data_IF_167644194452
#
_entry.id   IF_167644194452
#
_cell.length_a   1.000
_cell.length_b   1.000
_cell.length_c   1.000
_cell.angle_alpha   90.00
_cell.angle_beta   90.00
_cell.angle_gamma   90.00
#
_symmetry.space_group_name_H-M   'P 1'
#
loop_
_entity.id
_entity.type
_entity.pdbx_description
1 polymer ?
#
# COMPACT_ATOMS: atom_id res chain seq x y z
N UNK A 1 16.85 -23.27 4.23
CA UNK A 1 17.11 -21.88 3.28
C UNK A 1 16.04 -22.13 2.23
N UNK A 2 15.64 -20.29 1.99
CA UNK A 2 14.81 -20.49 0.57
C UNK A 2 15.49 -20.77 -0.49
N UNK A 3 14.35 -21.26 -1.61
CA UNK A 3 15.22 -22.02 -2.59
C UNK A 3 15.67 -21.05 -3.76
N UNK A 4 15.38 -19.63 -3.39
CA UNK A 4 14.92 -18.39 -4.13
C UNK A 4 15.78 -17.30 -3.18
N UNK A 5 17.41 -16.99 -2.65
CA UNK A 5 18.00 -16.16 -1.92
C UNK A 5 17.42 -14.83 -3.06
N UNK A 6 17.89 -14.98 -3.88
CA UNK A 6 17.21 -13.01 -4.75
C UNK A 6 15.78 -12.72 -5.07
N UNK A 7 15.37 -13.77 -4.51
CA UNK A 7 13.79 -13.08 -4.18
C UNK A 7 13.44 -12.59 -2.35
N UNK A 8 14.35 -12.47 -1.66
CA UNK A 8 14.53 -11.98 -0.36
C UNK A 8 14.97 -10.71 -0.41
N UNK A 9 13.72 -9.84 0.59
CA UNK A 9 14.05 -8.40 0.61
C UNK A 9 14.40 -8.45 1.82
N UNK A 10 15.76 -7.84 2.65
CA UNK A 10 16.25 -7.93 3.82
C UNK A 10 15.45 -6.42 4.35
N UNK A 11 14.97 -6.18 4.92
CA UNK A 11 13.69 -5.25 5.41
C UNK A 11 15.04 -4.37 6.70
N UNK A 12 14.98 -3.35 6.30
CA UNK A 12 15.67 -2.33 7.18
C UNK A 12 15.27 -2.43 8.27
N UNK A 13 15.71 -2.74 9.56
CA UNK A 13 15.52 -2.37 10.91
C UNK A 13 15.19 -1.24 11.25
N UNK A 14 14.04 -1.22 11.55
CA UNK A 14 13.22 0.05 12.31
C UNK A 14 12.55 -0.48 13.61
N UNK A 15 12.17 0.27 14.54
CA UNK A 15 11.32 0.31 15.88
C UNK A 15 9.91 0.14 15.19
N UNK A 16 8.72 -0.66 16.39
CA UNK A 16 7.79 -0.72 15.94
C UNK A 16 6.61 0.33 16.69
N UNK A 17 5.92 0.72 15.89
CA UNK A 17 4.70 1.39 16.76
C UNK A 17 3.51 1.06 16.29
N UNK A 18 2.70 1.52 16.98
CA UNK A 18 1.39 1.35 16.50
C UNK A 18 0.47 2.35 15.82
N UNK A 19 -0.50 1.82 14.96
CA UNK A 19 -1.63 2.86 14.30
C UNK A 19 -2.82 2.43 14.55
N UNK A 20 -3.02 2.43 15.75
CA UNK A 20 -4.51 1.80 16.10
C UNK A 20 -4.32 0.34 16.45
N UNK A 21 -4.93 -0.27 16.01
CA UNK A 21 -4.50 -1.74 15.60
C UNK A 21 -3.66 -1.94 14.89
N UNK A 22 -2.93 -1.34 13.88
CA UNK A 22 -2.25 -1.61 13.06
C UNK A 22 -0.66 -1.51 13.50
N UNK A 23 0.12 -2.69 13.48
CA UNK A 23 1.68 -2.33 13.88
C UNK A 23 2.34 -1.59 12.67
N UNK A 24 3.55 -0.91 12.60
CA UNK A 24 3.99 -0.37 11.69
C UNK A 24 5.73 -0.08 12.00
N UNK A 25 6.33 -0.87 10.87
CA UNK A 25 7.82 -1.00 11.71
C UNK A 25 8.52 -2.41 12.44
N UNK A 26 9.61 -2.55 12.62
CA UNK A 26 10.01 -3.67 12.93
C UNK A 26 9.41 -4.51 12.28
N UNK A 27 9.21 -5.86 12.52
CA UNK A 27 8.63 -7.28 11.63
C UNK A 27 8.10 -6.91 10.94
N UNK A 28 6.69 -6.18 11.57
CA UNK A 28 5.47 -5.88 10.84
C UNK A 28 5.19 -5.98 9.13
N UNK A 29 4.48 -6.72 8.97
CA UNK A 29 3.85 -6.53 7.42
C UNK A 29 3.89 -5.13 7.00
N UNK A 30 4.35 -4.76 6.00
CA UNK A 30 4.06 -3.42 4.98
C UNK A 30 2.94 -2.63 5.19
N UNK A 31 2.30 -1.99 5.58
CA UNK A 31 0.84 -1.64 5.32
C UNK A 31 0.37 -1.25 4.69
N UNK A 32 -0.24 -1.07 3.77
CA UNK A 32 -0.98 -0.37 2.76
C UNK A 32 -1.87 1.21 3.00
N UNK A 33 -1.63 1.99 2.68
CA UNK A 33 -2.83 3.01 3.28
C UNK A 33 -3.09 4.25 2.07
N UNK A 34 -4.15 4.92 2.25
CA UNK A 34 -4.73 5.69 1.16
C UNK A 34 -5.38 6.93 1.86
N UNK A 35 -5.72 8.06 1.20
CA UNK A 35 -6.68 8.93 1.82
C UNK A 35 -7.95 9.29 1.27
N UNK A 36 -8.87 9.73 1.73
CA UNK A 36 -10.34 10.10 1.28
C UNK A 36 -10.29 11.42 0.56
N UNK A 37 -11.13 11.79 -0.53
CA UNK A 37 -11.41 12.88 -1.08
C UNK A 37 -12.70 13.21 -0.85
N UNK A 38 -13.55 12.96 -0.10
CA UNK A 38 -14.96 13.54 -0.37
C UNK A 38 -14.21 14.70 1.02
N UNK A 39 -15.61 15.52 1.24
CA UNK A 39 -15.80 16.97 2.25
C UNK A 39 -15.80 16.18 3.58
N UNK A 40 -14.94 16.15 4.75
CA UNK A 40 -14.79 15.13 6.00
C UNK A 40 -16.09 15.57 6.71
N UNK A 41 -17.00 17.06 6.71
CA UNK A 41 -18.03 17.48 7.08
C UNK A 41 -19.05 16.65 6.65
N UNK A 42 -18.93 16.24 5.60
CA UNK A 42 -19.77 14.92 5.02
C UNK A 42 -19.13 13.15 5.37
N UNK A 43 -20.16 13.04 6.63
CA UNK A 43 -19.70 11.73 7.20
C UNK A 43 -20.09 10.60 6.63
N UNK A 44 -21.08 10.50 6.06
CA UNK A 44 -22.05 9.66 5.60
C UNK A 44 -21.03 9.22 4.08
N UNK A 45 -20.85 10.44 3.23
CA UNK A 45 -19.93 9.97 2.23
C UNK A 45 -18.30 9.57 2.22
N UNK A 46 -17.95 10.26 3.74
CA UNK A 46 -16.78 9.70 4.03
C UNK A 46 -16.29 8.17 4.33
N UNK A 47 -17.53 7.91 4.84
CA UNK A 47 -17.84 6.31 5.42
C UNK A 47 -18.11 6.12 4.16
N UNK A 48 -18.79 5.82 3.63
CA UNK A 48 -18.99 5.29 2.12
C UNK A 48 -17.94 4.77 1.54
N UNK A 49 -17.13 6.05 1.04
CA UNK A 49 -15.79 5.82 0.37
C UNK A 49 -14.77 5.01 1.25
N UNK A 50 -14.78 4.99 2.77
CA UNK A 50 -13.67 4.40 3.67
C UNK A 50 -14.11 2.64 3.50
N UNK A 51 -15.66 2.14 3.21
CA UNK A 51 -15.93 1.37 2.73
C UNK A 51 -15.35 0.78 1.68
N UNK A 52 -15.37 1.08 0.40
CA UNK A 52 -14.98 0.62 -0.64
C UNK A 52 -13.61 0.71 -0.64
N UNK A 53 -12.44 1.32 0.24
CA UNK A 53 -11.23 1.42 0.73
C UNK A 53 -10.71 -0.22 1.37
N UNK A 54 -11.71 -0.18 2.32
CA UNK A 54 -11.54 -1.45 3.06
C UNK A 54 -12.07 -2.82 2.37
N UNK A 55 -12.94 -3.02 1.27
CA UNK A 55 -13.05 -3.99 0.45
C UNK A 55 -12.04 -3.94 -0.42
N UNK A 56 -11.47 -2.83 -0.57
CA UNK A 56 -10.21 -2.93 -1.62
C UNK A 56 -8.98 -3.55 -0.71
N UNK A 57 -9.32 -3.64 0.50
CA UNK A 57 -8.24 -4.22 1.39
C UNK A 57 -6.90 -3.61 2.17
N UNK A 58 -7.35 -2.19 2.23
CA UNK A 58 -6.37 -0.95 2.80
C UNK A 58 -6.56 -1.42 4.26
N UNK A 59 -5.02 -1.09 4.93
CA UNK A 59 -4.44 -0.95 6.63
C UNK A 59 -4.88 -0.26 7.17
N UNK A 60 -4.90 1.50 6.38
CA UNK A 60 -4.68 2.20 6.98
C UNK A 60 -5.61 3.42 6.03
N UNK A 61 -6.58 4.00 6.61
CA UNK A 61 -6.97 5.52 6.00
C UNK A 61 -6.77 6.77 6.52
N UNK A 62 -6.09 7.70 5.56
CA UNK A 62 -6.19 8.96 6.36
C UNK A 62 -7.66 10.00 5.66
N UNK A 63 -7.91 10.93 6.42
CA UNK A 63 -8.90 11.73 6.57
C UNK A 63 -8.47 13.45 6.94
N UNK A 64 -8.80 14.18 5.82
CA UNK A 64 -8.53 15.54 5.74
C UNK A 64 -9.21 16.23 6.63
N UNK A 65 -8.41 16.84 7.86
CA UNK A 65 -9.09 17.63 8.86
C UNK A 65 -8.94 19.24 8.69
N UNK A 66 -9.23 20.01 7.60
CA UNK A 66 -9.02 21.43 7.54
C UNK A 66 -9.50 22.65 8.70
N UNK A 67 -10.80 22.01 9.07
CA UNK A 67 -11.83 23.24 10.05
C UNK A 67 -12.07 22.58 11.37
N UNK A 68 -13.02 23.00 11.72
CA UNK A 68 -14.39 22.50 12.80
C UNK A 68 -15.32 21.29 12.31
N UNK A 69 -15.78 21.35 11.41
CA UNK A 69 -16.81 20.68 10.92
C UNK A 69 -16.34 19.24 10.58
N UNK A 70 -15.32 19.22 9.92
CA UNK A 70 -14.20 18.22 9.80
C UNK A 70 -14.22 17.64 11.08
N UNK A 71 -13.36 18.17 11.95
CA UNK A 71 -13.13 17.02 13.41
C UNK A 71 -14.02 16.92 14.14
N UNK A 72 -15.04 17.55 14.00
CA UNK A 72 -16.50 17.27 14.85
C UNK A 72 -17.14 16.01 13.75
N UNK A 73 -17.53 15.76 12.90
CA UNK A 73 -17.25 14.67 11.98
C UNK A 73 -16.44 13.39 11.92
N UNK A 74 -15.35 13.40 12.41
CA UNK A 74 -14.60 12.70 12.64
C UNK A 74 -14.19 11.72 13.81
N UNK A 75 -15.35 11.76 14.68
CA UNK A 75 -15.61 11.18 15.96
C UNK A 75 -16.69 10.08 15.15
N UNK A 76 -17.48 10.32 14.13
CA UNK A 76 -18.65 9.48 13.99
C UNK A 76 -17.87 8.53 12.76
N UNK A 77 -16.84 9.46 12.14
CA UNK A 77 -16.43 8.15 10.69
C UNK A 77 -15.05 6.97 11.90
N UNK A 78 -14.55 7.64 12.61
CA UNK A 78 -13.53 6.84 13.19
C UNK A 78 -14.67 5.59 13.81
N UNK A 79 -15.62 6.07 14.52
CA UNK A 79 -16.65 4.83 14.98
C UNK A 79 -16.76 3.50 14.24
N UNK A 80 -17.12 4.56 13.26
CA UNK A 80 -17.92 3.57 11.60
C UNK A 80 -16.89 2.86 11.43
N UNK A 81 -15.57 3.20 10.63
CA UNK A 81 -14.23 2.58 10.34
C UNK A 81 -14.05 1.44 10.76
N UNK A 82 -13.57 0.65 10.03
CA UNK A 82 -13.02 -1.04 10.62
C UNK A 82 -11.20 -0.63 10.77
N UNK A 83 -10.68 -0.13 9.91
CA UNK A 83 -9.02 0.10 9.72
C UNK A 83 -8.88 1.46 10.74
N UNK A 84 -7.72 1.97 11.18
CA UNK A 84 -7.67 3.16 11.92
C UNK A 84 -7.54 4.01 10.84
N UNK A 85 -8.09 5.47 11.44
CA UNK A 85 -8.09 6.80 10.61
C UNK A 85 -6.70 7.31 11.28
N UNK A 86 -6.21 8.00 10.33
CA UNK A 86 -5.49 9.40 10.38
C UNK A 86 -5.71 10.47 10.15
N UNK A 87 -5.59 11.70 10.91
CA UNK A 87 -5.93 13.06 11.16
C UNK A 87 -5.27 13.40 9.94
N UNK A 88 -5.15 14.41 8.86
CA UNK A 88 -4.18 15.00 8.07
C UNK A 88 -4.85 16.42 8.43
N UNK A 89 -3.29 17.14 9.51
CA UNK A 89 -3.57 18.76 9.56
C UNK A 89 -2.37 19.38 9.83
N UNK A 90 -2.56 20.72 9.09
CA UNK A 90 -1.15 21.50 8.11
C UNK A 90 -0.80 21.90 9.35
N UNK A 91 -1.95 23.05 10.20
CA UNK A 91 -1.28 24.39 11.11
C UNK A 91 -1.97 24.22 11.96
N UNK A 92 -3.09 23.91 12.29
CA UNK A 92 -4.12 24.03 13.44
C UNK A 92 -4.45 23.32 14.90
N UNK A 93 -3.12 23.55 15.44
CA UNK A 93 -3.27 22.75 17.16
C UNK A 93 -3.98 22.28 17.58
N UNK A 94 -5.42 23.42 17.64
CA UNK A 94 -7.25 22.74 18.04
C UNK A 94 -7.17 21.83 17.68
N UNK A 95 -7.57 21.46 15.90
CA UNK A 95 -7.98 20.41 15.28
C UNK A 95 -6.94 18.75 15.70
N UNK A 96 -5.75 19.02 15.34
CA UNK A 96 -5.27 17.91 16.40
C UNK A 96 -5.35 17.69 17.78
N UNK A 97 -5.95 18.75 18.61
CA UNK A 97 -6.63 17.82 19.67
C UNK A 97 -7.48 17.65 19.58
N UNK A 98 -8.20 17.81 19.42
CA UNK A 98 -10.35 17.42 18.78
C UNK A 98 -10.30 16.00 18.15
N UNK A 99 -8.91 16.22 16.90
CA UNK A 99 -8.57 15.04 16.23
C UNK A 99 -8.50 13.55 17.30
N UNK A 100 -7.63 14.20 18.24
CA UNK A 100 -7.59 12.75 19.48
C UNK A 100 -8.32 12.59 19.95
N UNK A 101 -9.11 13.28 20.19
CA UNK A 101 -10.42 13.49 21.59
C UNK A 101 -11.37 12.54 20.80
N UNK A 102 -11.97 12.93 19.11
CA UNK A 102 -12.32 11.85 18.07
C UNK A 102 -12.45 10.80 18.26
N UNK A 103 -10.86 10.13 18.91
CA UNK A 103 -10.09 8.99 18.46
C UNK A 103 -9.63 8.45 17.25
N UNK A 104 -8.88 9.40 16.62
CA UNK A 104 -8.20 9.61 15.49
C UNK A 104 -6.97 8.46 16.03
N UNK A 105 -6.30 7.27 15.18
CA UNK A 105 -5.57 6.84 15.42
C UNK A 105 -4.05 7.18 15.38
N UNK A 106 -3.95 8.27 14.10
CA UNK A 106 -2.69 9.17 14.26
C UNK A 106 -3.02 10.10 14.04
N UNK A 107 -2.39 11.51 14.06
CA UNK A 107 -2.15 12.85 13.96
C UNK A 107 -0.72 13.06 12.50
N UNK A 108 -1.49 12.90 11.41
CA UNK A 108 -0.13 13.67 10.61
C UNK A 108 -0.18 15.20 10.88
N UNK A 109 1.03 15.41 11.67
CA UNK A 109 1.18 17.08 11.79
C UNK A 109 2.52 16.95 11.90
N UNK A 110 2.86 18.52 11.55
CA UNK A 110 4.87 18.75 11.48
C UNK A 110 5.09 19.62 12.49
N UNK A 111 5.49 19.29 13.65
CA UNK A 111 5.59 20.06 15.15
C UNK A 111 6.05 21.28 14.94
N UNK A 112 7.26 21.39 14.04
CA UNK A 112 7.43 23.39 13.60
C UNK A 112 6.61 23.89 12.93
N UNK A 113 5.31 23.20 12.28
CA UNK A 113 4.32 24.19 12.04
C UNK A 113 2.88 24.23 12.62
N UNK A 114 3.42 23.99 14.19
CA UNK A 114 2.30 24.15 15.02
C UNK A 114 2.16 26.00 15.81
N UNK A 115 3.61 26.55 15.67
CA UNK A 115 3.88 27.92 16.83
C UNK A 115 4.77 27.51 17.58
N UNK A 116 3.82 27.91 18.97
CA UNK A 116 4.52 27.79 20.27
C UNK A 116 4.93 26.49 20.78
N UNK A 117 5.96 26.38 21.70
CA UNK A 117 6.52 25.17 22.05
C UNK A 117 5.07 24.71 22.97
N UNK A 118 4.36 25.82 23.73
CA UNK A 118 3.40 25.17 24.32
C UNK A 118 2.19 24.61 23.54
N UNK A 119 1.85 24.70 22.55
CA UNK A 119 0.80 24.47 21.71
C UNK A 119 1.34 23.25 21.26
N UNK A 120 2.52 22.47 20.77
CA UNK A 120 3.09 21.72 20.32
C UNK A 120 3.04 20.71 21.70
N UNK A 121 3.62 21.22 23.17
CA UNK A 121 3.48 20.59 23.92
C UNK A 121 1.91 19.70 24.29
N UNK A 122 0.57 20.70 23.63
CA UNK A 122 -0.73 20.39 24.32
C UNK A 122 -1.03 19.12 23.05
N UNK A 123 -0.71 19.38 22.13
CA UNK A 123 -1.16 18.47 20.84
C UNK A 123 -0.01 17.19 21.50
N UNK A 124 1.31 17.11 21.54
CA UNK A 124 1.80 15.89 22.40
C UNK A 124 1.00 15.09 23.35
N UNK A 125 0.52 16.35 24.16
CA UNK A 125 -0.29 15.00 25.36
C UNK A 125 -1.48 14.53 25.17
N UNK A 126 -2.72 15.69 24.04
CA UNK A 126 -3.46 15.07 24.00
C UNK A 126 -2.77 13.60 22.49
N UNK A 127 -2.30 13.56 22.22
CA UNK A 127 -1.88 12.38 21.17
C UNK A 127 -1.80 11.30 22.51
N UNK A 128 -1.10 11.63 23.56
CA UNK A 128 -0.70 10.42 24.60
C UNK A 128 -1.58 10.11 25.29
N UNK A 129 -2.78 11.01 25.74
CA UNK A 129 -3.54 10.65 26.41
C UNK A 129 -4.82 9.69 25.53
N UNK A 130 -4.60 9.78 24.34
CA UNK A 130 -5.47 9.17 23.40
C UNK A 130 -5.17 8.17 22.93
N UNK A 131 -3.32 7.99 23.09
CA UNK A 131 -3.05 6.41 22.49
C UNK A 131 -3.04 7.02 21.08
N UNK A 132 -2.44 8.08 20.48
CA UNK A 132 -2.57 8.23 19.31
C UNK A 132 -0.94 8.80 19.04
N UNK A 133 -0.47 7.58 17.69
CA UNK A 133 0.64 7.76 17.68
C UNK A 133 0.71 9.15 16.26
N UNK A 134 1.96 9.59 15.93
CA UNK A 134 1.92 10.63 15.16
C UNK A 134 2.76 10.47 13.70
N UNK A 135 2.50 11.62 12.63
CA UNK A 135 3.19 11.19 11.77
C UNK A 135 3.98 12.88 11.23
N UNK A 136 5.05 12.63 11.28
CA UNK A 136 5.94 13.69 11.02
C UNK A 136 5.94 13.56 9.05
N UNK A 137 5.62 14.36 7.90
CA UNK A 137 5.57 14.74 6.76
C UNK A 137 5.96 16.01 6.38
N UNK A 138 7.33 15.69 5.81
CA UNK A 138 8.05 16.27 5.04
C UNK A 138 7.98 16.04 3.17
N UNK A 139 7.47 17.59 3.35
CA UNK A 139 7.19 17.54 1.35
C UNK A 139 7.92 18.89 1.25
N UNK A 140 8.92 18.04 -0.64
CA UNK A 140 9.67 19.14 -1.21
C UNK A 140 8.71 20.55 -2.09
N UNK A 141 7.59 20.50 -1.36
CA UNK A 141 6.97 21.44 -2.11
C UNK A 141 6.36 22.29 -0.93
N UNK A 142 6.40 22.23 0.49
CA UNK A 142 6.41 22.75 1.45
C UNK A 142 7.66 22.97 2.80
N UNK A 143 8.92 23.11 2.12
CA UNK A 143 9.92 22.94 3.10
C UNK A 143 9.88 24.39 3.87
N UNK A 144 10.25 24.48 4.72
CA UNK A 144 10.52 25.37 5.61
C UNK A 144 11.68 26.38 5.10
N UNK A 145 11.44 27.89 5.00
CA UNK A 145 12.17 28.86 4.45
C UNK A 145 13.71 28.90 5.12
N UNK A 146 13.74 28.64 6.22
CA UNK A 146 15.38 28.57 6.63
C UNK A 146 16.20 27.01 5.86
N UNK A 147 15.52 26.23 5.68
CA UNK A 147 15.82 24.98 4.92
C UNK A 147 16.39 25.82 3.39
N UNK A 148 15.43 26.00 2.74
CA UNK A 148 15.37 27.01 1.74
C UNK A 148 16.58 27.54 0.88
N UNK A 149 16.76 28.32 2.31
CA UNK A 149 17.87 29.21 1.99
C UNK A 149 19.16 29.13 2.64
N UNK A 150 19.63 27.97 3.36
CA UNK A 150 20.76 27.22 3.60
C UNK A 150 20.99 26.40 2.17
N UNK A 151 20.22 25.40 1.32
CA UNK A 151 20.59 24.62 0.55
C UNK A 151 20.44 25.12 -1.05
N UNK A 152 19.87 26.79 -1.26
CA UNK A 152 19.14 26.56 -2.05
C UNK A 152 18.12 26.02 -2.98
N UNK A 153 17.81 24.88 -3.15
CA UNK A 153 16.66 24.21 -3.75
C UNK A 153 16.04 23.23 -2.55
N UNK A 154 14.95 22.64 -2.89
CA UNK A 154 14.93 21.13 -1.97
C UNK A 154 15.05 20.10 -3.14
N UNK A 155 16.16 19.10 -2.05
CA UNK A 155 17.35 18.07 -2.44
C UNK A 155 17.42 17.34 -0.86
N UNK A 156 17.75 15.85 -1.32
CA UNK A 156 17.68 14.81 0.08
C UNK A 156 17.95 15.61 1.04
N UNK A 157 19.36 16.26 1.15
CA UNK A 157 19.96 16.50 2.68
C UNK A 157 19.05 17.77 3.43
N UNK A 158 18.07 18.53 2.24
CA UNK A 158 17.14 19.21 2.72
C UNK A 158 16.06 18.58 3.59
N UNK A 159 15.26 17.99 2.44
CA UNK A 159 14.29 17.08 3.24
C UNK A 159 14.66 16.28 4.76
N UNK A 160 15.98 15.41 4.91
CA UNK A 160 16.13 14.91 5.63
C UNK A 160 16.28 15.63 6.81
N UNK A 161 17.22 16.50 6.56
CA UNK A 161 17.11 17.83 7.77
C UNK A 161 15.64 18.27 8.55
N UNK A 162 15.13 18.29 7.87
CA UNK A 162 13.49 18.84 7.84
C UNK A 162 13.05 18.00 8.90
N UNK A 163 12.96 16.90 8.35
CA UNK A 163 12.34 15.71 8.80
C UNK A 163 13.07 15.37 10.44
N UNK A 164 14.43 15.17 10.46
CA UNK A 164 14.91 15.13 11.85
C UNK A 164 14.77 16.34 12.72
N UNK A 165 14.60 17.65 12.42
CA UNK A 165 14.55 18.93 12.88
C UNK A 165 12.88 18.35 13.62
N UNK A 166 11.71 18.19 13.15
CA UNK A 166 10.52 17.68 13.39
C UNK A 166 10.85 16.69 14.49
N UNK A 167 11.57 15.37 14.39
CA UNK A 167 11.80 14.26 14.99
C UNK A 167 12.16 14.73 16.42
N UNK A 168 13.56 15.80 16.57
CA UNK A 168 13.72 16.20 17.96
C UNK A 168 12.78 16.54 18.67
N UNK A 169 11.98 17.78 17.73
CA UNK A 169 10.89 18.32 18.79
C UNK A 169 10.58 17.14 19.52
N UNK A 170 9.41 16.30 18.80
CA UNK A 170 8.53 14.95 19.76
C UNK A 170 9.63 14.19 20.74
N UNK A 171 11.00 13.79 20.60
CA UNK A 171 12.11 13.28 21.06
C UNK A 171 12.50 14.01 22.27
N UNK A 172 12.20 15.76 22.51
CA UNK A 172 12.71 16.12 23.52
C UNK A 172 11.72 16.48 24.04
N UNK A 173 10.51 15.81 23.80
CA UNK A 173 9.60 16.14 24.46
C UNK A 173 8.82 14.89 25.01
N UNK A 174 9.96 13.70 24.87
CA UNK A 174 9.62 12.01 25.04
C UNK A 174 9.03 11.27 24.07
N UNK A 175 8.70 11.67 23.65
CA UNK A 175 7.32 11.20 22.20
C UNK A 175 8.03 10.26 21.47
N UNK A 176 7.83 8.99 21.56
CA UNK A 176 8.52 7.82 20.50
C UNK A 176 7.51 7.22 19.60
N UNK A 177 6.29 7.42 20.24
CA UNK A 177 5.36 6.70 18.81
C UNK A 177 4.95 7.52 17.74
N UNK A 178 5.48 7.80 16.92
CA UNK A 178 5.91 8.58 15.68
C UNK A 178 6.58 7.88 14.57
N UNK A 179 5.57 7.89 13.15
CA UNK A 179 6.82 7.65 12.13
C UNK A 179 6.69 8.61 10.97
N UNK A 180 7.97 8.77 10.26
CA UNK A 180 8.31 9.56 9.36
C UNK A 180 8.07 9.73 7.70
N UNK A 181 7.99 10.80 6.89
CA UNK A 181 7.87 10.70 5.38
C UNK A 181 8.74 11.65 5.08
N UNK A 182 9.48 11.24 4.24
CA UNK A 182 10.33 12.56 3.30
C UNK A 182 9.37 12.34 1.78
N UNK A 183 8.25 13.04 1.41
CA UNK A 183 7.82 12.95 -0.39
C UNK A 183 8.33 13.89 -1.20
N UNK A 184 8.76 13.70 -2.68
CA UNK A 184 8.79 14.44 -3.30
C UNK A 184 8.37 13.56 -4.77
N UNK A 185 7.45 14.74 -5.72
CA UNK A 185 7.14 14.79 -7.00
C UNK A 185 8.60 13.56 -8.19
N UNK A 186 9.61 13.88 -7.85
CA UNK A 186 10.42 13.65 -8.60
C UNK A 186 10.87 12.55 -8.13
N UNK A 187 11.32 11.21 -8.70
CA UNK A 187 11.58 10.32 -8.37
C UNK A 187 12.86 9.53 -7.86
N UNK A 188 13.90 10.74 -8.24
CA UNK A 188 15.32 10.44 -8.31
C UNK A 188 15.36 11.03 -6.41
N UNK A 189 14.54 11.86 -5.98
CA UNK A 189 14.83 13.15 -5.45
C UNK A 189 14.18 12.31 -3.93
N UNK A 190 13.06 11.86 -4.56
CA UNK A 190 12.35 10.91 -3.00
C UNK A 190 13.06 9.59 -2.80
N UNK A 191 13.66 8.85 -3.24
CA UNK A 191 14.01 7.32 -3.26
C UNK A 191 15.74 8.59 -2.81
N UNK A 192 16.39 8.63 -3.08
CA UNK A 192 17.25 9.19 -2.34
C UNK A 192 17.38 10.08 -1.07
N UNK A 193 16.20 10.78 -1.14
CA UNK A 193 16.22 10.99 0.83
C UNK A 193 15.67 10.33 1.50
N UNK A 194 15.16 9.03 1.21
CA UNK A 194 14.05 8.14 1.84
C UNK A 194 15.46 7.06 2.46
N UNK A 195 16.47 7.01 1.14
CA UNK A 195 17.46 6.23 1.87
C UNK A 195 18.57 7.09 2.80
N UNK A 196 18.88 8.28 2.53
CA UNK A 196 19.68 9.09 3.42
C UNK A 196 18.79 8.94 4.89
N UNK A 197 17.37 8.90 4.87
CA UNK A 197 16.64 9.08 6.14
C UNK A 197 16.53 7.60 6.74
N UNK A 198 16.73 6.93 6.21
CA UNK A 198 16.78 5.13 6.27
C UNK A 198 17.96 4.84 7.57
N UNK A 199 19.49 5.54 6.60
CA UNK A 199 20.56 5.62 7.14
C UNK A 199 20.53 5.90 8.49
N UNK A 200 20.10 7.62 8.44
CA UNK A 200 20.01 8.31 9.85
C UNK A 200 19.35 8.20 10.49
N UNK A 201 18.59 7.39 10.58
CA UNK A 201 17.29 7.53 12.02
C UNK A 201 16.78 5.69 11.88
N UNK A 202 16.04 5.25 12.76
CA UNK A 202 15.26 3.73 12.74
C UNK A 202 14.11 3.76 13.20
N UNK A 203 13.39 5.04 13.16
CA UNK A 203 11.88 5.54 12.66
C UNK A 203 11.24 5.09 12.17
N UNK A 204 10.07 3.98 12.03
CA UNK A 204 9.23 4.06 11.05
C UNK A 204 9.11 4.77 9.61
N UNK A 205 9.21 4.35 8.42
CA UNK A 205 9.12 5.53 7.08
C UNK A 205 7.89 4.76 6.66
N UNK A 206 6.97 6.11 6.22
CA UNK A 206 6.11 5.95 5.65
C UNK A 206 6.40 6.32 3.68
N UNK A 207 6.97 5.48 3.12
CA UNK A 207 6.95 5.74 1.81
C UNK A 207 5.43 6.03 0.90
N UNK A 208 6.15 7.15 -0.27
CA UNK A 208 5.27 7.96 -1.27
C UNK A 208 5.69 8.33 -2.22
N UNK A 209 5.47 8.22 -3.20
CA UNK A 209 5.88 9.48 -4.59
C UNK A 209 4.30 10.25 -4.55
N UNK A 210 4.46 11.89 -3.99
CA UNK A 210 3.09 12.64 -4.09
C UNK A 210 3.71 12.74 -5.26
N UNK A 211 2.26 13.54 -5.92
CA UNK A 211 1.46 14.07 -7.17
C UNK A 211 2.21 13.25 -8.40
N UNK A 212 1.85 12.07 -8.34
CA UNK A 212 2.39 11.08 -9.13
C UNK A 212 1.72 11.22 -10.57
N UNK A 213 0.42 11.86 -10.47
CA UNK A 213 -0.44 12.01 -11.41
C UNK A 213 -2.20 11.04 -11.90
N UNK A 214 -2.51 10.79 -13.13
CA UNK A 214 -3.71 10.59 -13.43
C UNK A 214 -3.20 8.52 -13.23
N UNK A 215 -4.00 7.76 -13.52
CA UNK A 215 -4.01 6.33 -12.99
C UNK A 215 -2.88 5.80 -14.01
N UNK A 216 -2.66 5.56 -15.40
CA UNK A 216 -1.34 4.94 -16.07
C UNK A 216 -0.15 5.50 -15.45
N UNK A 217 -0.12 6.99 -15.39
CA UNK A 217 1.19 7.62 -15.46
C UNK A 217 1.48 7.78 -13.66
N UNK A 218 0.58 7.73 -12.84
CA UNK A 218 0.86 7.71 -11.73
C UNK A 218 1.01 6.40 -10.95
N UNK A 219 0.85 5.28 -11.77
CA UNK A 219 1.02 3.64 -11.35
C UNK A 219 2.28 3.73 -11.87
N UNK A 220 3.02 3.80 -12.81
CA UNK A 220 4.01 3.36 -13.41
C UNK A 220 5.49 4.01 -12.95
N UNK A 221 4.91 6.03 -12.44
CA UNK A 221 6.02 6.56 -11.55
C UNK A 221 6.17 5.90 -9.70
N UNK A 222 4.85 5.66 -9.32
CA UNK A 222 4.77 4.94 -8.14
C UNK A 222 5.54 3.86 -7.84
N UNK A 223 5.18 2.57 -8.94
CA UNK A 223 5.94 1.71 -9.27
C UNK A 223 7.39 1.28 -9.26
N UNK A 224 8.01 2.69 -10.19
CA UNK A 224 9.51 2.80 -9.90
C UNK A 224 9.88 3.16 -8.38
N UNK A 225 9.37 4.24 -7.52
CA UNK A 225 10.41 4.84 -6.87
C UNK A 225 9.37 3.86 -5.14
N UNK A 226 8.49 3.69 -5.57
CA UNK A 226 8.27 2.45 -4.12
C UNK A 226 8.95 1.20 -4.62
N UNK A 227 8.89 0.57 -5.66
CA UNK A 227 9.93 -0.49 -6.07
C UNK A 227 11.16 -0.29 -5.73
N UNK A 228 11.74 0.52 -6.23
CA UNK A 228 13.26 0.94 -5.91
C UNK A 228 13.68 0.99 -3.97
N UNK A 229 12.42 1.54 -3.11
CA UNK A 229 12.48 1.93 -1.98
C UNK A 229 12.72 0.12 -0.92
N UNK A 230 11.37 -0.29 -1.65
CA UNK A 230 11.27 -1.68 -0.91
C UNK A 230 11.72 -2.74 -1.43
N UNK A 231 12.42 -2.40 -2.80
CA UNK A 231 13.52 -3.69 -3.27
C UNK A 231 14.68 -3.46 -2.12
N UNK A 232 15.05 -2.28 -1.98
CA UNK A 232 16.10 -2.07 -0.93
C UNK A 232 15.72 -1.81 0.23
N UNK A 233 15.00 -2.85 1.24
CA UNK A 233 14.40 -3.14 2.25
C UNK A 233 13.73 -1.94 2.88
N UNK A 234 13.66 -0.63 2.04
CA UNK A 234 13.37 0.52 2.78
C UNK A 234 11.84 0.74 2.99
N UNK A 235 11.25 1.62 3.78
CA UNK A 235 9.49 1.29 3.95
C UNK A 235 8.77 0.49 4.92
N UNK A 236 7.71 0.94 5.82
CA UNK A 236 7.16 0.28 6.62
C UNK A 236 5.76 0.44 6.33
N UNK A 237 5.64 1.07 5.97
CA UNK A 237 3.99 1.60 5.33
C UNK A 237 4.15 2.52 4.17
N UNK A 238 3.35 2.04 3.17
CA UNK A 238 3.12 3.08 1.80
C UNK A 238 2.18 3.19 1.72
N UNK A 239 1.94 4.86 0.60
CA UNK A 239 0.63 5.12 0.01
C UNK A 239 0.97 5.70 -1.45
N UNK A 240 0.53 4.93 -2.49
CA UNK A 240 0.40 5.44 -3.75
C UNK A 240 -0.35 6.26 -3.98
N UNK A 241 -0.35 7.67 -4.25
CA UNK A 241 -0.98 9.07 -4.28
C UNK A 241 -1.39 9.39 -6.16
N UNK A 242 -2.69 9.05 -6.34
CA UNK A 242 -3.02 8.90 -8.09
C UNK A 242 -4.31 9.86 -8.20
N UNK A 243 -4.30 11.16 -9.13
CA UNK A 243 -5.55 11.54 -9.22
C UNK A 243 -6.40 10.33 -9.73
N UNK A 244 -7.49 9.97 -8.73
CA UNK A 244 -8.03 8.46 -9.12
C UNK A 244 -8.98 8.33 -7.82
N UNK A 245 -9.57 7.42 -7.81
CA UNK A 245 -10.61 6.79 -6.16
C UNK A 245 -9.41 6.58 -5.40
N UNK A 246 -9.75 6.45 -4.60
CA UNK A 246 -8.71 6.71 -3.50
C UNK A 246 -8.58 4.76 -3.23
N UNK A 247 -9.67 3.79 -3.60
CA UNK A 247 -9.85 2.15 -3.51
C UNK A 247 -8.30 2.10 -4.91
N UNK A 248 -8.11 2.63 -6.18
CA UNK A 248 -7.39 2.19 -6.52
C UNK A 248 -5.72 2.65 -6.59
N UNK A 249 -5.64 3.37 -5.57
CA UNK A 249 -4.13 3.65 -4.69
C UNK A 249 -4.01 2.66 -3.48
N UNK A 250 -5.11 1.73 -3.39
CA UNK A 250 -5.06 0.55 -2.67
C UNK A 250 -4.10 -0.64 -3.34
N UNK A 251 -5.10 -0.94 -4.23
CA UNK A 251 -5.10 -1.84 -5.56
C UNK A 251 -3.54 -1.73 -5.94
N UNK A 252 -3.11 -0.78 -6.67
CA UNK A 252 -1.96 -0.42 -7.07
C UNK A 252 -0.98 -0.83 -5.76
N UNK A 253 -0.62 -0.31 -4.74
CA UNK A 253 -0.30 -1.00 -3.66
C UNK A 253 -0.11 -1.96 -2.86
N UNK A 254 -1.39 -3.08 -3.48
CA UNK A 254 -0.88 -4.37 -3.12
C UNK A 254 -0.12 -4.83 -4.38
N UNK A 255 -0.52 -4.67 -5.65
CA UNK A 255 -0.05 -4.72 -7.05
C UNK A 255 1.50 -4.70 -6.70
N UNK A 256 1.89 -3.75 -6.16
CA UNK A 256 3.41 -3.26 -6.09
C UNK A 256 4.28 -4.70 -4.85
N UNK A 257 3.05 -4.74 -4.14
CA UNK A 257 3.79 -5.71 -2.61
C UNK A 257 3.74 -7.08 -2.89
N UNK A 258 2.53 -7.42 -4.04
CA UNK A 258 1.95 -8.93 -4.61
C UNK A 258 3.81 -9.24 -5.66
N UNK A 259 3.64 -8.28 -6.80
CA UNK A 259 4.83 -8.17 -7.52
C UNK A 259 6.75 -8.35 -6.74
N UNK A 260 6.46 -8.07 -5.69
CA UNK A 260 7.89 -8.13 -4.57
C UNK A 260 8.30 -9.08 -3.87
N UNK A 261 7.26 -9.92 -3.86
CA UNK A 261 6.43 -11.06 -2.67
C UNK A 261 6.97 -10.56 -1.17
N UNK A 262 6.36 -9.20 -1.00
CA UNK A 262 6.25 -8.52 0.18
C UNK A 262 5.10 -8.68 1.19
N UNK A 263 3.88 -8.94 0.23
CA UNK A 263 2.51 -9.53 0.48
C UNK A 263 1.52 -9.71 -0.25
N UNK A 264 0.89 -10.43 -0.09
CA UNK A 264 -0.02 -11.28 -0.97
C UNK A 264 -1.38 -11.04 -0.80
N UNK A 265 -2.46 -10.67 -1.55
CA UNK A 265 -4.07 -10.60 -1.23
C UNK A 265 -4.27 -10.83 -2.83
N UNK A 266 -5.26 -11.87 -2.92
CA UNK A 266 -6.49 -12.14 -3.95
C UNK A 266 -5.32 -12.57 -4.79
N UNK A 267 -5.63 -12.72 -6.22
CA UNK A 267 -4.97 -13.79 -7.53
C UNK A 267 -3.81 -13.07 -7.82
N UNK A 268 -2.96 -13.76 -7.76
CA UNK A 268 -1.67 -13.04 -8.93
C UNK A 268 -1.87 -13.59 -10.71
N UNK A 269 -2.55 -13.00 -11.67
CA UNK A 269 -2.50 -13.77 -12.71
C UNK A 269 -1.51 -13.25 -13.85
N UNK A 270 -0.86 -14.23 -13.90
CA UNK A 270 0.51 -14.37 -14.71
C UNK A 270 -0.01 -14.43 -16.25
N UNK A 271 0.13 -13.67 -17.02
CA UNK A 271 -0.56 -13.84 -18.33
C UNK A 271 0.43 -13.19 -19.41
N UNK A 272 0.54 -13.88 -20.59
CA UNK A 272 1.29 -13.85 -21.65
C UNK A 272 0.87 -12.58 -22.47
N UNK A 273 1.68 -11.54 -22.76
CA UNK A 273 1.31 -10.40 -23.76
C UNK A 273 0.15 -10.49 -24.94
N UNK A 274 0.41 -11.90 -25.22
CA UNK A 274 -0.51 -12.34 -26.51
C UNK A 274 0.74 -12.53 -27.28
N UNK A 275 0.38 -13.01 -28.85
CA UNK A 275 1.00 -12.67 -29.99
C UNK A 275 0.12 -13.93 -31.10
N UNK A 276 0.87 -13.97 -32.53
CA UNK A 276 -0.29 -14.63 -33.34
C UNK A 276 -0.43 -16.24 -33.30
N UNK A 277 0.53 -16.95 -31.82
CA UNK A 277 0.04 -18.39 -31.66
C UNK A 277 -0.74 -18.52 -30.95
N UNK A 278 -1.55 -17.45 -30.32
CA UNK A 278 -2.87 -17.85 -29.55
C UNK A 278 -3.73 -18.81 -29.91
N UNK A 279 -4.21 -19.31 -28.77
CA UNK A 279 -5.11 -20.58 -28.97
C UNK A 279 -6.52 -20.04 -28.78
N UNK A 280 -6.79 -18.83 -27.65
CA UNK A 280 -7.71 -17.94 -27.83
C UNK A 280 -7.28 -16.78 -27.31
N UNK A 281 -8.48 -15.50 -26.95
CA UNK A 281 -8.12 -14.34 -27.59
C UNK A 281 -7.66 -13.87 -25.70
N UNK A 282 -6.26 -14.16 -25.17
CA UNK A 282 -5.67 -13.72 -24.02
C UNK A 282 -5.83 -12.50 -23.51
N UNK A 283 -6.10 -11.36 -24.61
CA UNK A 283 -6.62 -10.17 -23.70
C UNK A 283 -7.71 -9.78 -23.23
N UNK A 284 -8.92 -10.58 -23.87
CA UNK A 284 -10.42 -10.70 -23.51
C UNK A 284 -10.26 -11.70 -22.16
N UNK A 285 -9.82 -12.67 -22.14
CA UNK A 285 -9.60 -13.98 -21.60
C UNK A 285 -9.38 -13.48 -19.69
N UNK A 286 -7.87 -12.74 -19.57
CA UNK A 286 -7.66 -12.06 -18.74
C UNK A 286 -8.18 -10.94 -17.46
N UNK A 287 -8.83 -9.79 -18.99
CA UNK A 287 -10.05 -9.00 -18.92
C UNK A 287 -10.78 -8.83 -17.75
N UNK A 288 -11.76 -10.68 -18.41
CA UNK A 288 -12.78 -11.01 -17.65
C UNK A 288 -12.84 -11.40 -16.51
N UNK A 289 -10.74 -12.34 -15.91
CA UNK A 289 -10.68 -13.45 -15.12
C UNK A 289 -10.53 -12.30 -14.06
N UNK A 290 -9.73 -11.13 -14.18
CA UNK A 290 -9.73 -9.70 -13.59
C UNK A 290 -10.70 -9.21 -13.14
N UNK A 291 -11.69 -9.17 -13.38
CA UNK A 291 -13.32 -8.43 -13.09
C UNK A 291 -13.66 -9.58 -12.42
N UNK A 292 -14.06 -11.09 -12.68
CA UNK A 292 -14.95 -12.12 -11.82
C UNK A 292 -13.96 -12.50 -10.54
N UNK A 293 -12.76 -12.31 -10.62
CA UNK A 293 -11.92 -12.88 -9.37
C UNK A 293 -11.60 -12.31 -8.35
N UNK A 294 -11.92 -10.55 -8.66
CA UNK A 294 -11.80 -9.41 -7.56
C UNK A 294 -12.19 -9.57 -6.05
N UNK A 295 -13.28 -10.46 -6.05
CA UNK A 295 -13.91 -10.70 -4.57
C UNK A 295 -12.65 -11.84 -4.05
N UNK A 296 -11.78 -12.21 -4.34
CA UNK A 296 -10.77 -13.39 -3.98
C UNK A 296 -10.34 -12.41 -2.91
N UNK A 297 -9.58 -12.55 -1.76
CA UNK A 297 -8.95 -11.86 -0.77
C UNK A 297 -8.10 -13.41 -0.41
N UNK A 298 -8.18 -14.85 -0.83
CA UNK A 298 -7.30 -15.57 -0.40
C UNK A 298 -6.24 -15.62 -1.64
N UNK A 299 -4.72 -15.37 -1.44
CA UNK A 299 -3.67 -15.61 -2.07
C UNK A 299 -3.78 -16.98 -3.05
N UNK A 300 -3.68 -16.63 -4.43
CA UNK A 300 -3.64 -17.59 -5.09
C UNK A 300 -2.50 -16.95 -6.59
N UNK A 301 -2.19 -18.07 -6.77
CA UNK A 301 -1.56 -17.83 -8.16
C UNK A 301 -2.32 -18.75 -9.85
N UNK A 302 -2.40 -17.78 -10.54
CA UNK A 302 -2.62 -17.67 -12.05
C UNK A 302 -2.37 -18.03 -13.49
N UNK A 303 -1.88 -19.00 -13.70
CA UNK A 303 -1.21 -18.61 -15.07
C UNK A 303 -2.25 -18.73 -16.34
N UNK A 304 -2.48 -18.08 -17.03
CA UNK A 304 -3.04 -17.47 -18.49
C UNK A 304 -2.33 -17.69 -19.51
N UNK A 305 -1.89 -18.57 -20.43
CA UNK A 305 -0.98 -18.67 -21.67
C UNK A 305 -1.73 -19.09 -23.20
N UNK A 306 -1.44 -17.85 -23.74
CA UNK A 306 -2.12 -18.12 -24.98
C UNK A 306 -1.43 -19.48 -26.11
N UNK A 307 -0.52 -20.01 -25.60
CA UNK A 307 0.43 -21.27 -26.46
C UNK A 307 1.25 -22.16 -25.93
N UNK A 308 0.96 -23.40 -26.17
CA UNK A 308 1.77 -24.67 -25.68
C UNK A 308 3.45 -24.23 -25.54
N UNK A 309 4.22 -22.65 -26.22
CA UNK A 309 5.47 -22.50 -26.27
C UNK A 309 5.51 -22.15 -24.71
N UNK A 310 5.58 -21.33 -24.30
CA UNK A 310 5.47 -20.94 -22.19
C UNK A 310 4.92 -21.24 -21.60
N UNK A 311 3.22 -21.77 -22.06
CA UNK A 311 2.27 -22.48 -21.57
C UNK A 311 2.88 -23.41 -19.91
N UNK A 312 3.39 -24.91 -20.62
CA UNK A 312 3.53 -25.56 -19.50
C UNK A 312 4.57 -25.14 -18.06
N UNK A 313 5.68 -24.56 -18.96
CA UNK A 313 6.62 -24.05 -18.25
C UNK A 313 6.25 -22.85 -16.99
N UNK A 314 5.10 -21.74 -17.45
CA UNK A 314 4.60 -20.89 -16.56
C UNK A 314 3.62 -21.54 -15.31
N UNK A 315 3.14 -22.51 -15.85
CA UNK A 315 1.95 -23.51 -15.39
C UNK A 315 2.52 -24.24 -13.99
N UNK A 316 4.08 -24.47 -14.38
CA UNK A 316 4.73 -25.12 -13.45
C UNK A 316 4.71 -24.65 -12.17
N UNK A 317 4.78 -23.20 -12.23
CA UNK A 317 4.79 -22.13 -11.00
C UNK A 317 3.94 -21.42 -10.60
N UNK A 318 2.82 -22.21 -10.80
CA UNK A 318 1.37 -21.43 -10.69
C UNK A 318 -0.05 -22.86 -9.85
N UNK A 319 -0.84 -22.54 -8.84
CA UNK A 319 -1.69 -22.79 -8.51
C UNK A 319 -2.85 -23.17 -9.38
N UNK A 320 -2.53 -22.87 -10.51
CA UNK A 320 -3.55 -22.95 -11.65
C UNK A 320 -3.30 -22.52 -12.82
N UNK A 321 -3.49 -22.99 -14.03
CA UNK A 321 -2.56 -22.70 -15.31
C UNK A 321 -3.72 -22.86 -16.30
N UNK A 322 -3.43 -22.28 -17.43
CA UNK A 322 -4.40 -22.71 -18.60
C UNK A 322 -3.41 -22.35 -19.73
N UNK A 323 -3.11 -23.05 -20.29
CA UNK A 323 -2.18 -23.27 -21.68
C UNK A 323 -3.40 -23.06 -23.04
N UNK A 324 -3.31 -21.90 -24.25
CA UNK A 324 -3.84 -22.54 -25.32
C UNK A 324 -3.20 -23.64 -26.44
N UNK A 325 -4.23 -24.52 -26.74
CA UNK A 325 -4.22 -25.50 -27.31
C UNK A 325 -4.76 -25.23 -28.65
N UNK A 326 -4.39 -26.27 -29.78
CA UNK A 326 -5.40 -26.04 -31.04
C UNK A 326 -6.88 -26.23 -31.09
N UNK A 327 -7.33 -26.07 -32.10
CA UNK A 327 -8.79 -26.73 -32.29
C UNK A 327 -9.81 -26.47 -31.06
N UNK A 328 -9.81 -25.42 -30.65
CA UNK A 328 -10.79 -25.17 -29.17
C UNK A 328 -10.61 -25.71 -27.86
N UNK A 329 -9.08 -26.26 -27.63
CA UNK A 329 -9.68 -26.69 -26.98
C UNK A 329 -8.22 -26.73 -25.80
N UNK A 330 -7.80 -26.72 -24.56
CA UNK A 330 -6.79 -25.78 -24.14
C UNK A 330 -6.51 -27.02 -22.73
N UNK A 331 -5.24 -26.63 -22.75
CA UNK A 331 -5.11 -27.55 -21.36
C UNK A 331 -5.22 -26.61 -19.80
N UNK A 332 -5.50 -27.69 -19.03
CA UNK A 332 -5.58 -27.11 -17.30
C UNK A 332 -4.55 -27.48 -17.25
N UNK A 333 -3.60 -26.99 -15.91
CA UNK A 333 -3.09 -27.71 -15.20
C UNK A 333 -3.24 -27.10 -13.80
N UNK A 334 -3.29 -27.90 -12.70
CA UNK A 334 -3.26 -27.92 -11.26
C UNK A 334 -2.02 -28.35 -10.05
N UNK A 335 -1.34 -26.84 -9.54
CA UNK A 335 -0.58 -27.56 -8.68
C UNK A 335 0.44 -27.71 -9.43
N UNK A 336 0.86 -27.67 -10.77
CA UNK A 336 2.34 -27.73 -11.60
C UNK A 336 1.99 -28.90 -12.93
N UNK A 337 0.90 -29.76 -12.22
CA UNK A 337 0.82 -30.50 -13.33
C UNK A 337 -0.65 -31.22 -14.18
N UNK A 338 -0.04 -31.59 -15.42
CA UNK A 338 -1.43 -31.72 -16.35
C UNK A 338 -2.57 -32.35 -15.75
N UNK A 339 -3.78 -31.68 -15.97
CA UNK A 339 -5.12 -32.05 -15.62
C UNK A 339 -5.73 -32.83 -16.01
N UNK A 340 -6.59 -31.52 -17.26
CA UNK A 340 -7.48 -31.84 -17.62
C UNK A 340 -7.68 -30.81 -19.19
N UNK A 341 -8.90 -31.29 -20.46
CA UNK A 341 -8.72 -30.40 -21.26
C UNK A 341 -10.16 -29.53 -21.18
N UNK A 342 -10.14 -28.43 -21.34
CA UNK A 342 -11.37 -27.37 -21.88
C UNK A 342 -11.33 -26.70 -22.67
N UNK A 343 -13.20 -26.38 -23.03
CA UNK A 343 -13.45 -25.95 -24.29
C UNK A 343 -13.31 -24.59 -24.23
N UNK A 344 -12.95 -23.54 -25.58
CA UNK A 344 -12.79 -22.61 -25.55
C UNK A 344 -14.00 -21.58 -25.15
N UNK A 345 -15.47 -22.36 -25.33
CA UNK A 345 -16.67 -21.88 -25.41
C UNK A 345 -17.08 -21.59 -23.08
N UNK A 346 -16.22 -22.29 -22.52
CA UNK A 346 -16.60 -22.62 -21.22
C UNK A 346 -15.09 -22.31 -20.30
N UNK A 347 -14.26 -21.93 -21.18
CA UNK A 347 -13.02 -21.74 -20.35
C UNK A 347 -13.36 -20.83 -19.01
N UNK A 348 -13.20 -19.79 -19.45
CA UNK A 348 -13.33 -18.61 -18.35
C UNK A 348 -14.30 -19.35 -16.95
N UNK A 349 -15.26 -19.49 -17.12
CA UNK A 349 -16.55 -20.37 -15.69
C UNK A 349 -16.03 -21.01 -15.43
N UNK A 350 -14.85 -21.85 -16.27
CA UNK A 350 -14.32 -23.09 -15.61
C UNK A 350 -13.29 -22.87 -14.28
N UNK A 351 -12.81 -21.84 -15.17
CA UNK A 351 -11.48 -21.15 -14.40
C UNK A 351 -11.79 -20.68 -13.06
N UNK A 352 -13.25 -20.02 -12.89
CA UNK A 352 -13.59 -19.16 -11.95
C UNK A 352 -13.60 -20.69 -10.74
N UNK A 353 -14.92 -21.38 -11.36
CA UNK A 353 -15.20 -22.42 -10.54
C UNK A 353 -13.23 -22.72 -9.57
N UNK A 354 -12.60 -23.44 -10.51
CA UNK A 354 -11.72 -23.74 -9.92
C UNK A 354 -10.69 -22.93 -9.00
N UNK A 355 -10.71 -22.15 -9.14
CA UNK A 355 -10.37 -20.76 -8.42
C UNK A 355 -11.39 -20.77 -6.86
N UNK A 356 -12.26 -20.39 -7.28
CA UNK A 356 -13.16 -20.52 -6.13
C UNK A 356 -13.29 -21.45 -5.19
N UNK A 357 -13.33 -22.70 -5.60
CA UNK A 357 -13.12 -23.89 -5.03
C UNK A 357 -11.76 -24.16 -4.51
N UNK A 358 -10.53 -23.85 -4.86
CA UNK A 358 -8.95 -23.57 -4.47
C UNK A 358 -9.18 -22.90 -2.72
N UNK A 359 -9.67 -21.39 -3.36
CA UNK A 359 -10.06 -20.09 -2.58
C UNK A 359 -10.41 -20.68 -0.92
N UNK A 360 -11.71 -21.21 -1.29
CA UNK A 360 -12.22 -22.48 -0.62
C UNK A 360 -11.67 -23.00 0.94
N UNK A 361 -10.94 -24.19 -0.41
CA UNK A 361 -9.83 -25.05 0.48
C UNK A 361 -9.10 -24.77 1.45
N UNK A 362 -8.71 -23.76 0.62
CA UNK A 362 -7.05 -22.96 1.57
C UNK A 362 -7.80 -22.30 2.78
N UNK A 363 -9.22 -21.48 2.23
CA UNK A 363 -9.36 -21.46 3.82
C UNK A 363 -10.49 -22.20 4.88
N UNK A 364 -11.02 -23.37 4.45
CA UNK A 364 -10.59 -24.27 5.17
C UNK A 364 -9.45 -25.00 6.08
N UNK A 365 -8.73 -24.84 5.28
CA UNK A 365 -7.69 -25.24 6.25
C UNK A 365 -7.26 -26.92 6.00
N UNK A 366 -7.56 -26.81 4.46
CA UNK A 366 -6.57 -28.11 3.82
C UNK A 366 -5.42 -27.89 2.99
N UNK A 367 -4.69 -28.54 3.51
CA UNK A 367 -3.47 -29.10 3.68
C UNK A 367 -3.12 -28.84 1.59
N UNK A 368 -3.40 -27.84 1.28
CA UNK A 368 -3.07 -28.26 -0.73
C UNK A 368 -1.79 -28.31 -0.86
N UNK A 369 -0.85 -29.65 -1.36
CA UNK A 369 0.23 -29.90 -1.24
C UNK A 369 0.56 -28.82 -2.37
N UNK A 370 1.98 -27.62 -1.67
CA UNK A 370 2.38 -26.91 -2.63
C UNK A 370 3.53 -27.85 -3.51
N UNK A 371 3.20 -28.16 -4.47
CA UNK A 371 4.89 -28.93 -4.99
C UNK A 371 5.45 -28.01 -5.67
N UNK A 372 6.08 -26.74 -5.27
CA UNK A 372 7.11 -25.80 -5.40
C UNK A 372 8.12 -26.02 -4.69
N UNK A 373 8.25 -26.80 -3.88
CA UNK A 373 9.27 -27.67 -2.89
C UNK A 373 9.76 -29.00 -3.04
N UNK A 374 10.34 -29.10 -4.53
CA UNK A 374 11.18 -30.07 -4.68
C UNK A 374 12.64 -29.79 -5.44
#
# INVERSE_FOLDING_TARGET
>A
MSYRPYQQIARRKSRQIHVGSVPVGGDAPISVQTMTNTLTSDAAATIAQIRRAEAAGVDIVRVSCPDEESTAALKKIVREARVPIVADIHFHYRRAIEAAEAGAACLRINPGNIGSAERVREVIKAARDHGCSMRIGVNAGSLEKHLLEKYGEPNPDALVESALEHAKILQDHDFHEFKISVKASDVFLAVAAYKQLAEACDHPLHIGITEAGGRRTGTVKSAMGLGALLWAGVGDTMRVSLSAEPEEEVLVGWEILKGLGLRHRGVKIVSCPSCARQGYNVIETVAKLEERLAHIETPLTLSIIGCVVNGPGEALMTDIGVTGGGGGRHMVYMAGKTDHHVDSASMVDHIVDLVEQKAAAIRAGEVIPNQAAE
#
